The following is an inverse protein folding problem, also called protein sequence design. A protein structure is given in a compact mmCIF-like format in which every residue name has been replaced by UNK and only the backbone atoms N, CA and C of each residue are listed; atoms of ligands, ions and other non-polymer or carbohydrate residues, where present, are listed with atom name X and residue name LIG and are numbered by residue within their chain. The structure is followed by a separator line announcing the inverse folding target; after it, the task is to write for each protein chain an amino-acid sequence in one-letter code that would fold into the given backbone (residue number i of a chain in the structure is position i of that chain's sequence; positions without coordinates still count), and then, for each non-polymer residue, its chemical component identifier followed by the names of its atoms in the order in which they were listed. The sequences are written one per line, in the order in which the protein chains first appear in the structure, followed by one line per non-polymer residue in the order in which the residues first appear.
data_IF_981285088629
#
_entry.id   IF_981285088629
#
_cell.length_a   1.000
_cell.length_b   1.000
_cell.length_c   1.000
_cell.angle_alpha   90.00
_cell.angle_beta   90.00
_cell.angle_gamma   90.00
#
_symmetry.space_group_name_H-M   'P 1'
#
loop_
_entity.id
_entity.type
_entity.pdbx_description
1 polymer ?
#
# COMPACT_ATOMS: atom_id res chain seq x y z
N UNK A 1 -30.11 4.54 -6.97
CA UNK A 1 -28.56 5.00 -7.15
C UNK A 1 -27.56 4.53 -7.55
N UNK A 2 -26.41 4.89 -8.28
CA UNK A 2 -25.46 4.70 -9.12
C UNK A 2 -24.57 3.13 -7.73
N UNK A 3 -24.89 3.67 -6.92
CA UNK A 3 -23.77 2.53 -5.92
C UNK A 3 -24.69 1.82 -4.83
N UNK A 4 -26.31 1.76 -5.24
CA UNK A 4 -26.65 0.82 -4.96
C UNK A 4 -26.21 -0.83 -4.81
N UNK A 5 -26.72 -1.62 -3.60
CA UNK A 5 -25.81 -2.45 -3.18
C UNK A 5 -24.65 -2.63 -2.99
N UNK A 6 -23.42 -1.38 -2.89
CA UNK A 6 -22.70 -1.50 -2.50
C UNK A 6 -22.24 -0.91 -0.61
N UNK A 7 -20.94 -1.39 -0.78
CA UNK A 7 -20.18 -0.65 0.60
C UNK A 7 -19.58 0.19 0.70
N UNK A 8 -19.56 1.59 0.88
CA UNK A 8 -18.73 2.50 0.59
C UNK A 8 -18.31 2.92 1.68
N UNK A 9 -16.47 2.93 1.73
CA UNK A 9 -15.68 3.09 2.02
C UNK A 9 -14.53 4.53 1.73
N UNK A 10 -14.87 5.35 2.54
CA UNK A 10 -14.51 7.12 2.03
C UNK A 10 -13.35 6.96 2.94
N UNK A 11 -12.28 7.85 2.05
CA UNK A 11 -11.11 8.16 2.73
C UNK A 11 -11.64 10.00 2.76
N UNK A 12 -10.56 10.07 3.86
CA UNK A 12 -9.86 11.67 4.62
C UNK A 12 -8.51 11.87 4.26
N UNK A 13 -8.52 13.13 3.94
CA UNK A 13 -7.02 13.83 3.22
C UNK A 13 -7.36 14.25 5.14
N UNK A 14 -5.86 15.24 5.15
CA UNK A 14 -5.25 15.75 6.65
C UNK A 14 -6.33 16.46 7.13
N UNK A 15 -7.29 17.08 6.37
CA UNK A 15 -7.82 17.94 7.48
C UNK A 15 -9.42 17.87 7.27
N UNK A 16 -9.84 16.28 7.13
CA UNK A 16 -10.76 15.61 7.79
C UNK A 16 -11.48 15.68 6.41
N UNK A 17 -11.29 16.09 5.21
CA UNK A 17 -12.39 16.39 3.86
C UNK A 17 -12.56 15.08 2.88
N UNK A 18 -13.19 14.68 2.74
CA UNK A 18 -13.69 13.35 1.71
C UNK A 18 -12.60 13.22 0.65
N UNK A 19 -11.78 12.85 0.46
CA UNK A 19 -10.66 12.84 -0.74
C UNK A 19 -11.05 11.81 -1.81
N UNK A 20 -11.72 10.91 -1.17
CA UNK A 20 -11.91 9.72 -1.92
C UNK A 20 -12.58 8.60 -1.65
N UNK A 21 -13.07 7.28 -2.03
CA UNK A 21 -14.08 6.43 -2.04
C UNK A 21 -14.11 5.06 -2.19
N UNK A 22 -13.84 4.12 -1.85
CA UNK A 22 -14.48 2.85 -2.59
C UNK A 22 -15.64 2.21 -2.31
N UNK A 23 -16.24 1.80 -3.62
CA UNK A 23 -17.55 1.32 -3.09
C UNK A 23 -17.55 -0.56 -4.08
N UNK A 24 -17.63 -0.81 -3.10
CA UNK A 24 -17.71 -2.32 -3.27
C UNK A 24 -19.02 -3.02 -3.41
N UNK A 25 -19.27 -3.84 -4.15
CA UNK A 25 -20.17 -4.66 -4.58
C UNK A 25 -20.44 -5.47 -3.33
N UNK A 26 -21.83 -6.28 -2.42
CA UNK A 26 -21.73 -6.88 -1.73
C UNK A 26 -22.89 -8.20 -2.06
N UNK A 27 -23.35 -7.91 -3.30
CA UNK A 27 -24.41 -8.79 -4.16
C UNK A 27 -24.07 -9.76 -5.20
N UNK A 28 -23.21 -9.64 -5.18
CA UNK A 28 -22.31 -10.60 -6.70
C UNK A 28 -22.05 -9.64 -7.96
N UNK A 29 -22.79 -8.42 -7.99
CA UNK A 29 -22.60 -7.99 -9.14
C UNK A 29 -21.57 -7.92 -9.98
N UNK A 30 -21.44 -7.43 -11.53
CA UNK A 30 -20.25 -8.17 -12.26
C UNK A 30 -19.18 -7.13 -12.45
N UNK A 31 -19.75 -6.00 -11.57
CA UNK A 31 -18.66 -5.10 -11.10
C UNK A 31 -18.30 -5.67 -9.98
N UNK A 32 -17.37 -6.09 -9.02
CA UNK A 32 -16.39 -5.95 -7.72
C UNK A 32 -16.62 -4.34 -7.36
N UNK A 33 -16.01 -3.44 -7.70
CA UNK A 33 -15.69 -1.71 -7.48
C UNK A 33 -16.17 -1.50 -8.21
N UNK A 34 -17.17 0.05 -7.85
CA UNK A 34 -17.35 0.57 -8.37
C UNK A 34 -16.96 2.23 -8.22
N UNK A 35 -15.69 2.97 -8.31
CA UNK A 35 -14.87 4.11 -7.82
C UNK A 35 -15.59 5.30 -8.04
N UNK A 36 -15.27 6.21 -7.43
CA UNK A 36 -15.75 7.49 -8.43
C UNK A 36 -14.11 7.93 -9.51
N UNK A 37 -14.62 8.74 -10.43
CA UNK A 37 -13.88 8.80 -11.39
C UNK A 37 -13.03 10.47 -11.20
N UNK A 38 -12.47 10.27 -10.18
CA UNK A 38 -11.46 11.33 -9.60
C UNK A 38 -9.72 11.27 -9.18
N UNK A 39 -8.66 11.62 -9.98
CA UNK A 39 -7.75 10.57 -9.40
C UNK A 39 -7.54 10.50 -8.66
N UNK A 40 -6.39 9.28 -8.25
CA UNK A 40 -6.00 8.42 -7.23
C UNK A 40 -4.70 8.59 -6.62
N UNK A 41 -4.21 10.38 -7.18
CA UNK A 41 -2.75 10.81 -6.89
C UNK A 41 -3.29 11.42 -5.04
N UNK A 42 -3.76 10.67 -4.39
CA UNK A 42 -3.85 11.05 -2.85
C UNK A 42 -3.70 9.61 -2.19
N UNK A 43 -3.53 10.53 -0.95
CA UNK A 43 -3.08 9.23 0.41
C UNK A 43 -4.35 8.92 1.07
N UNK A 44 -4.88 7.51 0.60
CA UNK A 44 -5.61 6.82 1.27
C UNK A 44 -5.95 6.95 3.09
N UNK A 45 -7.32 7.70 3.18
CA UNK A 45 -7.17 7.75 4.52
C UNK A 45 -5.68 8.30 5.61
N UNK A 46 -5.39 9.26 4.61
CA UNK A 46 -4.14 9.84 5.56
C UNK A 46 -4.72 10.95 6.55
N UNK A 47 -6.01 11.39 6.71
CA UNK A 47 -6.54 11.90 8.68
C UNK A 47 -6.00 10.39 9.58
N UNK A 48 -5.91 9.28 9.05
CA UNK A 48 -5.76 7.81 10.27
C UNK A 48 -4.08 7.62 10.10
N UNK A 49 -3.58 8.30 8.80
CA UNK A 49 -1.80 7.67 8.97
C UNK A 49 -1.29 8.46 9.95
N UNK A 50 -0.41 7.83 10.81
CA UNK A 50 0.88 7.85 12.03
C UNK A 50 2.21 7.82 11.30
N UNK A 51 2.27 8.93 10.88
CA UNK A 51 3.85 9.20 10.44
C UNK A 51 4.89 8.90 11.37
N UNK A 52 4.79 8.81 12.49
CA UNK A 52 5.69 8.47 13.75
C UNK A 52 6.34 7.28 13.72
N UNK A 53 5.55 6.05 13.62
CA UNK A 53 5.60 4.87 13.38
C UNK A 53 5.92 4.47 12.00
N UNK A 54 6.20 3.29 11.80
CA UNK A 54 6.23 2.43 10.48
C UNK A 54 5.50 2.08 9.89
N UNK A 55 5.20 2.60 8.76
CA UNK A 55 4.33 2.36 7.53
C UNK A 55 4.25 1.09 6.88
N UNK A 56 2.87 0.28 6.53
CA UNK A 56 2.84 -0.97 5.54
C UNK A 56 2.29 0.00 4.32
N UNK A 57 2.96 -0.47 3.51
CA UNK A 57 2.17 0.07 1.79
C UNK A 57 1.58 -1.50 1.37
N UNK A 58 0.14 -1.00 0.89
CA UNK A 58 -0.75 -2.53 0.85
C UNK A 58 -0.81 -2.02 -0.41
N UNK A 59 -1.99 -3.18 -1.50
CA UNK A 59 -2.47 -3.22 -2.34
C UNK A 59 -3.71 -2.18 -3.02
N UNK A 60 -4.76 -3.23 -1.48
CA UNK A 60 -6.14 -2.50 -1.33
C UNK A 60 -6.39 -2.00 -0.13
N UNK A 61 -7.62 -1.82 -0.18
CA UNK A 61 -8.02 -0.97 1.62
C UNK A 61 -8.37 -2.12 2.70
N UNK A 62 -8.88 -3.34 2.26
CA UNK A 62 -8.95 -4.63 2.98
C UNK A 62 -7.47 -5.11 3.60
N UNK A 63 -6.98 -5.02 2.75
CA UNK A 63 -5.14 -5.05 3.48
C UNK A 63 -4.90 -3.95 4.30
N UNK A 64 -4.98 -2.86 4.12
CA UNK A 64 -4.97 -1.95 5.41
C UNK A 64 -5.71 -2.08 6.49
N UNK A 65 -6.87 -2.71 6.34
CA UNK A 65 -8.04 -2.98 7.70
C UNK A 65 -7.04 -3.84 8.66
N UNK A 66 -5.76 -4.81 7.71
CA UNK A 66 -5.64 -5.82 8.48
C UNK A 66 -4.09 -5.43 9.17
N UNK A 67 -2.95 -4.55 8.08
CA UNK A 67 -2.35 -4.63 8.30
C UNK A 67 -2.09 -3.02 9.41
N UNK A 68 -3.23 -2.17 9.74
CA UNK A 68 -3.09 -1.62 10.84
C UNK A 68 -2.63 -0.07 10.40
N UNK A 69 -2.03 0.58 10.94
CA UNK A 69 -0.68 1.70 10.27
C UNK A 69 -0.63 1.47 8.68
N UNK A 70 -1.42 1.87 7.82
CA UNK A 70 -0.76 0.94 6.35
C UNK A 70 -2.03 2.00 5.65
N UNK A 71 -1.16 2.28 4.08
CA UNK A 71 -1.60 3.01 3.00
C UNK A 71 -1.60 2.10 1.70
N UNK A 72 -3.09 1.84 1.59
CA UNK A 72 -3.11 1.17 -0.21
C UNK A 72 -3.12 1.72 -0.92
N UNK A 73 -2.57 1.33 -1.82
CA UNK A 73 -2.13 1.74 -3.60
C UNK A 73 -3.48 2.03 -4.58
N UNK A 74 -4.34 1.32 -4.07
CA UNK A 74 -5.68 1.19 -5.01
C UNK A 74 -5.56 1.07 -6.65
N UNK A 75 -4.29 0.15 -6.89
CA UNK A 75 -4.08 0.11 -7.76
C UNK A 75 -3.29 0.86 -9.02
N UNK A 76 -2.84 2.18 -7.89
CA UNK A 76 -2.24 3.48 -8.32
C UNK A 76 -0.67 2.60 -8.59
N UNK A 77 0.27 3.29 -9.47
CA UNK A 77 1.85 3.21 -9.38
C UNK A 77 2.45 4.54 -9.14
N UNK A 78 3.32 4.23 -7.96
CA UNK A 78 3.68 4.86 -7.02
C UNK A 78 5.25 6.13 -7.51
N UNK A 79 5.39 7.19 -7.60
CA UNK A 79 6.63 8.03 -8.50
C UNK A 79 6.82 8.92 -7.50
N UNK A 80 8.19 9.52 -7.79
CA UNK A 80 9.01 10.40 -6.71
C UNK A 80 8.28 11.57 -6.41
N UNK A 81 7.15 11.49 -7.05
CA UNK A 81 5.61 13.42 -6.90
C UNK A 81 4.62 12.87 -6.40
N UNK A 82 4.97 11.67 -5.84
CA UNK A 82 3.45 11.25 -5.38
C UNK A 82 3.18 11.64 -4.04
N UNK A 83 2.10 12.18 -3.69
CA UNK A 83 2.10 12.54 -2.15
C UNK A 83 2.46 11.93 -1.14
N UNK A 84 2.06 10.44 -1.11
CA UNK A 84 3.00 9.50 -0.23
C UNK A 84 4.03 9.31 -0.04
N UNK A 85 4.95 9.31 -1.36
CA UNK A 85 6.37 9.11 -0.82
C UNK A 85 6.61 10.32 -0.33
N UNK A 86 6.46 11.55 -0.80
CA UNK A 86 6.64 12.85 -0.22
C UNK A 86 6.11 12.69 0.98
N UNK A 87 5.51 12.35 1.81
CA UNK A 87 5.02 12.10 3.40
C UNK A 87 5.92 11.55 3.86
N UNK A 88 6.51 10.08 3.16
CA UNK A 88 7.64 8.99 3.66
C UNK A 88 8.76 9.83 4.00
N UNK A 89 8.89 10.48 3.01
CA UNK A 89 10.74 11.01 2.61
C UNK A 89 10.72 12.39 3.73
N UNK A 90 9.53 13.23 3.82
CA UNK A 90 9.18 14.48 4.70
C UNK A 90 9.34 13.91 6.40
N UNK A 91 8.96 12.33 6.99
CA UNK A 91 9.13 12.32 8.38
C UNK A 91 9.86 10.84 7.91
N UNK A 92 10.58 10.82 7.43
CA UNK A 92 11.71 9.58 7.33
C UNK A 92 10.93 8.36 7.99
N UNK A 93 10.04 7.77 7.72
CA UNK A 93 9.07 7.09 7.91
C UNK A 93 9.54 5.55 8.00
N UNK A 94 9.83 4.92 8.46
CA UNK A 94 10.26 3.29 7.73
C UNK A 94 9.11 2.64 7.39
N UNK A 95 9.27 1.99 5.99
CA UNK A 95 8.22 1.25 5.36
C UNK A 95 8.28 -0.12 5.29
N UNK A 96 7.17 -0.53 5.02
CA UNK A 96 6.99 -2.05 5.18
C UNK A 96 6.32 -2.34 3.68
N UNK A 97 6.74 -3.28 3.00
CA UNK A 97 6.29 -3.48 1.80
C UNK A 97 5.11 -5.19 1.96
N UNK A 98 4.29 -5.27 1.58
CA UNK A 98 3.20 -6.14 1.66
C UNK A 98 2.02 -6.34 0.66
N UNK A 99 2.95 -6.27 -0.74
CA UNK A 99 2.31 -6.35 -2.04
C UNK A 99 1.84 -7.68 -2.43
N UNK A 100 0.58 -8.00 -3.31
CA UNK A 100 0.40 -9.46 -3.54
C UNK A 100 1.53 -9.36 -4.24
N UNK A 101 1.32 -10.86 -4.88
CA UNK A 101 2.69 -12.48 -5.29
C UNK A 101 3.06 -11.81 -6.44
N UNK A 102 1.74 -11.20 -7.38
CA UNK A 102 1.91 -10.67 -8.47
C UNK A 102 2.64 -9.93 -8.93
N UNK A 103 2.50 -8.34 -7.38
CA UNK A 103 3.16 -7.02 -7.90
C UNK A 103 4.22 -6.62 -7.95
N UNK A 104 5.25 -8.04 -8.51
CA UNK A 104 6.95 -7.63 -8.60
C UNK A 104 7.04 -6.75 -9.02
N UNK A 105 6.75 -6.39 -10.17
CA UNK A 105 7.51 -4.69 -11.59
C UNK A 105 7.00 -3.58 -10.47
N UNK A 106 5.99 -3.54 -9.63
CA UNK A 106 5.58 -2.43 -9.10
C UNK A 106 6.37 -2.39 -7.56
N UNK A 107 6.58 -3.44 -7.16
CA UNK A 107 7.04 -3.44 -5.31
C UNK A 107 9.00 -3.22 -6.01
N UNK A 108 9.23 -3.50 -7.21
CA UNK A 108 10.98 -3.08 -7.25
C UNK A 108 10.63 -1.99 -7.56
N UNK A 109 9.55 -0.79 -8.25
CA UNK A 109 9.45 1.04 -8.89
C UNK A 109 9.35 1.31 -7.14
N UNK A 110 8.74 0.77 -6.15
CA UNK A 110 8.88 1.55 -4.98
C UNK A 110 9.73 1.23 -4.43
N UNK A 111 11.01 0.32 -4.34
CA UNK A 111 12.18 -0.08 -3.47
C UNK A 111 13.11 0.96 -4.09
N UNK A 112 13.04 0.96 -5.45
CA UNK A 112 14.03 2.07 -6.40
C UNK A 112 13.85 3.17 -5.60
N UNK A 113 12.51 3.53 -5.44
CA UNK A 113 12.29 5.25 -5.59
C UNK A 113 12.38 5.85 -3.75
N UNK A 114 11.97 4.27 -3.43
CA UNK A 114 12.61 4.79 -1.57
C UNK A 114 13.45 4.70 -1.04
N UNK A 115 14.30 3.89 -2.11
CA UNK A 115 15.72 3.78 -1.26
C UNK A 115 16.79 4.61 -1.97
N UNK A 116 15.97 5.74 -3.04
CA UNK A 116 16.68 6.85 -3.40
C UNK A 116 17.28 7.71 -2.15
N UNK A 117 15.75 7.85 -1.67
CA UNK A 117 15.78 8.77 -0.50
C UNK A 117 16.20 7.95 1.16
N UNK A 118 16.86 7.05 1.05
CA UNK A 118 17.68 6.26 2.13
C UNK A 118 16.57 6.11 2.96
N UNK A 119 15.03 5.85 2.64
CA UNK A 119 14.09 5.44 3.32
C UNK A 119 14.63 4.08 4.14
N UNK A 120 14.18 3.40 5.45
CA UNK A 120 14.27 1.98 5.75
C UNK A 120 13.21 0.95 4.78
N UNK A 121 13.54 -0.08 4.44
CA UNK A 121 12.72 -0.72 3.84
C UNK A 121 12.56 -2.07 4.28
N UNK A 122 11.63 -2.69 4.46
CA UNK A 122 11.48 -4.41 4.98
C UNK A 122 10.25 -5.12 3.86
N UNK A 123 10.62 -5.78 3.44
CA UNK A 123 9.51 -6.56 2.80
C UNK A 123 8.78 -7.69 3.38
N UNK A 124 7.48 -7.64 4.03
CA UNK A 124 6.58 -8.88 4.04
C UNK A 124 6.14 -9.84 3.40
N UNK A 125 6.37 -11.06 3.64
CA UNK A 125 6.23 -12.38 3.19
C UNK A 125 4.66 -12.33 3.04
N UNK A 126 3.87 -11.94 1.88
CA UNK A 126 2.75 -12.07 1.58
C UNK A 126 1.85 -13.95 0.94
N UNK A 127 3.70 -14.56 0.83
CA UNK A 127 3.37 -16.19 0.01
C UNK A 127 2.01 -17.05 0.97
N UNK A 128 1.30 -17.72 0.33
CA UNK A 128 0.62 -18.94 0.80
C UNK A 128 -0.75 -18.17 1.23
N UNK A 129 -0.60 -16.79 0.85
CA UNK A 129 -2.11 -15.89 0.98
C UNK A 129 -2.28 -15.33 -0.07
N UNK A 130 -3.54 -15.12 -0.93
CA UNK A 130 -4.03 -14.89 -2.25
C UNK A 130 -3.82 -12.91 -1.96
N UNK A 131 -3.81 -12.68 -1.11
CA UNK A 131 -3.74 -11.12 -0.19
C UNK A 131 -3.12 -10.52 1.17
N UNK A 132 -3.16 -9.76 1.41
CA UNK A 132 -2.88 -9.74 3.12
C UNK A 132 -4.10 -9.60 3.53
N UNK A 133 -5.40 -8.90 3.06
CA UNK A 133 -6.79 -9.15 3.94
C UNK A 133 -7.17 -10.32 3.61
N UNK A 134 -6.71 -11.46 3.11
CA UNK A 134 -7.23 -12.61 3.53
C UNK A 134 -6.37 -13.54 4.76
N UNK A 135 -5.42 -12.56 5.52
CA UNK A 135 -4.69 -13.10 6.61
C UNK A 135 -5.59 -12.66 8.01
N UNK A 136 -5.56 -13.39 9.43
CA UNK A 136 -5.71 -12.76 9.90
C UNK A 136 -4.71 -12.02 10.71
N UNK A 137 -5.01 -10.74 11.79
CA UNK A 137 -4.19 -9.78 12.41
C UNK A 137 -3.12 -10.51 12.94
N UNK A 138 -3.36 -11.81 13.74
CA UNK A 138 -2.03 -12.54 14.19
C UNK A 138 -0.64 -13.13 13.36
N UNK A 139 -1.29 -13.40 11.91
CA UNK A 139 -0.52 -13.94 11.09
C UNK A 139 0.00 -13.04 10.51
N UNK A 140 -0.50 -11.80 10.13
CA UNK A 140 -0.16 -10.36 9.51
C UNK A 140 0.85 -10.02 10.09
N UNK A 141 1.14 -10.05 11.55
CA UNK A 141 1.92 -9.13 13.27
C UNK A 141 2.76 -10.27 12.93
N UNK A 142 2.96 -11.49 12.24
CA UNK A 142 3.93 -12.74 12.58
C UNK A 142 4.63 -12.30 11.59
N UNK A 143 3.96 -12.13 10.52
CA UNK A 143 4.58 -12.23 9.05
C UNK A 143 5.82 -10.60 9.05
N UNK A 144 4.88 -9.64 9.61
CA UNK A 144 6.08 -7.98 9.99
C UNK A 144 7.05 -8.51 10.97
N UNK A 145 7.03 -9.23 11.80
CA UNK A 145 7.80 -9.33 13.11
C UNK A 145 9.33 -9.86 12.29
N UNK A 146 9.09 -10.95 11.35
CA UNK A 146 9.83 -11.45 10.36
C UNK A 146 10.00 -11.00 9.25
N UNK A 147 9.50 -9.60 8.90
CA UNK A 147 9.92 -9.04 7.55
C UNK A 147 11.53 -8.76 7.47
N UNK A 148 11.77 -9.24 5.86
CA UNK A 148 13.41 -9.14 5.35
C UNK A 148 13.42 -7.25 5.09
N UNK A 149 14.69 -7.17 5.77
CA UNK A 149 14.92 -5.94 5.54
C UNK A 149 15.67 -5.76 3.97
N UNK A 150 15.45 -4.44 3.39
CA UNK A 150 16.00 -4.62 1.96
C UNK A 150 17.16 -3.68 2.28
N UNK A 151 18.28 -4.32 1.78
CA UNK A 151 19.26 -3.97 2.05
C UNK A 151 19.69 -2.86 0.27
N UNK A 152 19.71 -2.04 0.05
CA UNK A 152 19.99 -1.01 -0.77
C UNK A 152 20.72 -1.26 -1.60
N UNK A 153 22.24 -1.75 -1.49
CA UNK A 153 23.52 -1.78 -2.47
C UNK A 153 23.05 -3.23 -2.96
N UNK A 154 22.86 -4.12 -2.06
CA UNK A 154 22.57 -5.70 -2.53
C UNK A 154 21.30 -5.63 -3.67
N UNK A 155 20.07 -4.53 -3.56
CA UNK A 155 19.30 -4.90 -4.04
C UNK A 155 19.38 -4.25 -5.70
N UNK A 156 20.02 -2.63 -5.89
CA UNK A 156 20.72 -2.60 -7.10
C UNK A 156 21.50 -3.52 -7.50
N UNK A 157 22.28 -4.15 -7.18
CA UNK A 157 23.22 -4.85 -7.78
C UNK A 157 22.29 -6.18 -7.98
N UNK A 158 21.38 -6.35 -7.24
CA UNK A 158 20.87 -8.05 -7.77
C UNK A 158 19.97 -7.50 -9.25
N UNK A 159 19.59 -6.06 -9.08
CA UNK A 159 18.59 -5.60 -9.92
C UNK A 159 19.12 -5.64 -11.26
N UNK A 160 20.80 -5.01 -11.77
CA UNK A 160 21.39 -4.75 -12.57
C UNK A 160 21.74 -6.21 -13.30
N UNK A 161 21.93 -7.26 -12.18
CA UNK A 161 22.26 -8.67 -12.76
C UNK A 161 21.27 -9.22 -12.85
N UNK A 162 19.79 -8.58 -12.99
CA UNK A 162 18.94 -9.79 -13.28
C UNK A 162 18.62 -9.01 -14.70
N UNK A 163 19.01 -7.64 -15.12
CA UNK A 163 18.80 -7.00 -16.79
C UNK A 163 20.03 -7.44 -17.60
N UNK A 164 21.02 -8.43 -17.07
CA UNK A 164 21.89 -9.18 -18.08
C UNK A 164 21.04 -10.43 -18.77
#
# INVERSE_FOLDING_TARGET
GEYRNRVIIPSFDEDGDVNYFIARSYNGDSYKYKNPRVSKNIIFNELYTDWNSDLTIVEGVFDAVVAGNAVPLLGSTLHSRSPLIRQIVLNDTPVYLALDPDAAAKERKIIKTLSSYDIELYKIDVSGYEDVGSMTKEVFEERKQNARFIDRDNYLLLDLLSAI
#
